data_IF_983212884929
#
_entry.id   IF_983212884929
#
_cell.length_a   1.000
_cell.length_b   1.000
_cell.length_c   1.000
_cell.angle_alpha   90.00
_cell.angle_beta   90.00
_cell.angle_gamma   90.00
#
_symmetry.space_group_name_H-M   'P 1'
#
loop_
_entity.id
_entity.type
_entity.pdbx_description
1 polymer ?
#
# COMPACT_ATOMS: atom_id res chain seq x y z
N UNK A 1 15.73 -2.43 13.70
CA UNK A 1 16.52 -3.13 14.01
C UNK A 1 16.04 -4.26 14.80
N UNK A 2 14.75 -5.07 14.72
CA UNK A 2 15.00 -6.41 14.85
C UNK A 2 14.95 -7.32 14.05
N UNK A 3 15.59 -8.28 13.05
CA UNK A 3 15.87 -8.59 11.65
C UNK A 3 14.82 -10.02 11.74
N UNK A 4 13.91 -10.31 12.49
CA UNK A 4 12.67 -11.33 12.61
C UNK A 4 11.68 -10.68 12.81
N UNK A 5 11.65 -9.47 13.06
CA UNK A 5 10.56 -8.78 12.83
C UNK A 5 10.79 -7.78 11.50
N UNK A 6 11.48 -7.35 10.70
CA UNK A 6 11.93 -7.02 9.24
C UNK A 6 11.18 -7.95 8.21
N UNK A 7 11.86 -9.61 8.47
CA UNK A 7 11.14 -10.72 7.43
C UNK A 7 9.73 -10.88 8.18
N UNK A 8 9.16 -10.82 8.92
CA UNK A 8 7.88 -10.90 9.58
C UNK A 8 7.15 -9.92 8.78
N UNK A 9 7.30 -8.80 9.02
CA UNK A 9 6.43 -7.51 8.63
C UNK A 9 6.56 -7.19 6.52
N UNK A 10 7.87 -7.36 6.57
CA UNK A 10 8.25 -7.68 4.99
C UNK A 10 7.11 -8.68 4.27
N UNK A 11 7.27 -9.75 4.58
CA UNK A 11 5.72 -10.85 4.29
C UNK A 11 4.97 -10.56 4.06
N UNK A 12 4.74 -9.38 5.61
CA UNK A 12 3.08 -9.58 5.50
C UNK A 12 2.77 -8.36 4.61
N UNK A 13 3.70 -7.73 4.58
CA UNK A 13 3.23 -6.20 3.44
C UNK A 13 2.85 -7.08 2.13
N UNK A 14 3.89 -8.05 1.50
CA UNK A 14 3.72 -8.92 0.44
C UNK A 14 2.73 -9.18 0.70
N UNK A 15 2.05 -10.18 1.14
CA UNK A 15 0.87 -10.72 1.60
C UNK A 15 -0.11 -10.04 1.80
N UNK A 16 -0.48 -8.86 2.65
CA UNK A 16 -1.46 -7.78 2.85
C UNK A 16 -1.73 -6.87 1.24
N UNK A 17 -0.45 -6.71 0.79
CA UNK A 17 -0.45 -5.68 -0.47
C UNK A 17 -0.31 -4.03 0.36
N UNK A 18 -0.17 -3.43 1.72
CA UNK A 18 -0.61 -2.74 2.57
C UNK A 18 0.68 -2.69 3.91
N UNK A 19 0.68 -1.37 3.79
CA UNK A 19 1.86 -0.96 4.77
C UNK A 19 1.95 -2.13 5.80
N UNK A 20 2.75 -2.07 6.85
CA UNK A 20 3.42 -3.45 7.98
C UNK A 20 3.69 -2.31 8.95
N UNK A 21 3.13 -1.88 9.81
CA UNK A 21 3.42 -1.89 11.45
C UNK A 21 4.00 -2.11 12.44
N UNK A 22 4.77 -1.96 13.49
CA UNK A 22 4.43 -2.65 14.76
C UNK A 22 4.82 -1.94 15.87
N UNK A 23 4.49 -2.10 17.09
CA UNK A 23 4.67 -1.65 18.09
C UNK A 23 4.90 -2.51 19.09
N UNK A 24 6.03 -2.90 20.42
CA UNK A 24 6.29 -3.01 21.11
C UNK A 24 5.86 -2.86 22.74
N UNK A 25 5.14 -3.55 23.09
CA UNK A 25 4.53 -2.81 24.45
C UNK A 25 4.83 -3.60 25.72
N UNK A 26 5.65 -2.91 26.67
CA UNK A 26 6.08 -3.49 27.70
C UNK A 26 5.18 -2.91 29.09
N UNK A 27 4.46 -3.71 30.08
CA UNK A 27 3.75 -3.41 30.95
C UNK A 27 3.99 -3.94 31.84
N UNK A 28 4.56 -3.30 33.36
CA UNK A 28 4.82 -3.70 34.53
C UNK A 28 4.00 -4.47 35.43
N UNK A 29 4.22 -5.83 35.87
CA UNK A 29 2.78 -5.94 36.89
C UNK A 29 2.35 -5.06 37.73
N UNK A 30 0.46 -5.14 37.43
CA UNK A 30 -0.01 -4.97 38.71
C UNK A 30 -0.31 -3.63 38.09
N UNK A 31 -0.43 -3.42 36.71
CA UNK A 31 -0.54 -1.77 36.03
C UNK A 31 -1.33 -2.08 34.53
N UNK A 32 -1.88 -0.91 34.76
CA UNK A 32 -2.45 -0.51 33.07
C UNK A 32 -1.69 0.56 32.45
N UNK A 33 -1.26 0.71 30.75
CA UNK A 33 -0.38 1.18 30.27
C UNK A 33 -1.31 2.46 30.01
N UNK A 34 -2.63 1.87 29.10
CA UNK A 34 -3.40 2.49 28.06
C UNK A 34 -4.94 2.53 28.75
N UNK A 35 -5.54 3.92 28.47
CA UNK A 35 -7.25 3.33 28.99
C UNK A 35 -7.92 2.67 28.10
N UNK A 36 -8.98 2.16 27.64
CA UNK A 36 -10.00 1.31 26.56
C UNK A 36 -9.77 2.62 25.32
N UNK A 37 -9.63 1.69 24.43
CA UNK A 37 -9.72 2.79 22.85
C UNK A 37 -10.03 1.93 21.86
N UNK A 38 -10.12 2.15 20.62
CA UNK A 38 -10.05 1.39 19.74
C UNK A 38 -9.21 2.01 18.54
N UNK A 39 -8.82 1.02 17.34
CA UNK A 39 -7.15 1.63 16.41
C UNK A 39 -8.14 1.96 15.32
N UNK A 40 -7.17 2.62 14.12
CA UNK A 40 -7.85 2.63 12.61
C UNK A 40 -7.02 1.58 11.83
N UNK A 41 -6.82 0.90 12.48
CA UNK A 41 -6.12 -0.77 11.90
C UNK A 41 -6.39 -1.83 11.99
N UNK A 42 -6.20 -2.83 11.16
CA UNK A 42 -6.43 -3.93 11.39
C UNK A 42 -4.65 -4.53 12.32
N UNK A 43 -5.15 -5.46 13.45
CA UNK A 43 -4.16 -5.41 14.14
C UNK A 43 -3.97 -7.38 14.67
N UNK A 44 -2.29 -7.65 14.85
CA UNK A 44 -1.93 -8.94 15.04
C UNK A 44 -1.04 -8.98 16.11
N UNK A 45 -1.48 -9.29 17.35
CA UNK A 45 -1.08 -9.21 18.65
C UNK A 45 -0.49 -10.84 18.67
N UNK A 46 0.57 -10.52 19.23
CA UNK A 46 1.45 -11.73 19.82
C UNK A 46 2.35 -11.51 21.22
N UNK A 47 1.60 -12.16 22.18
CA UNK A 47 2.13 -12.12 23.24
C UNK A 47 4.04 -12.95 23.46
N UNK A 48 4.67 -12.31 23.45
CA UNK A 48 6.31 -12.66 24.16
C UNK A 48 6.50 -12.88 25.11
N UNK A 49 6.76 -12.14 26.20
CA UNK A 49 6.95 -13.00 27.48
C UNK A 49 5.56 -12.39 28.46
N UNK A 50 6.00 -12.99 29.74
CA UNK A 50 4.65 -12.84 30.55
C UNK A 50 3.24 -12.77 30.25
N UNK A 51 2.12 -12.35 31.05
CA UNK A 51 0.98 -12.66 30.70
C UNK A 51 0.10 -11.33 30.76
N UNK A 52 -1.10 -11.25 30.09
CA UNK A 52 -1.75 -9.98 29.61
C UNK A 52 -3.18 -10.47 30.14
N UNK A 53 -4.14 -9.71 30.92
CA UNK A 53 -5.63 -9.79 30.71
C UNK A 53 -6.02 -8.82 30.09
N UNK A 54 -6.91 -9.35 29.19
CA UNK A 54 -7.38 -8.33 27.80
C UNK A 54 -9.09 -8.63 27.99
N UNK A 55 -9.31 -7.26 27.50
CA UNK A 55 -11.13 -6.96 27.33
C UNK A 55 -11.17 -6.45 26.23
N UNK A 56 -12.32 -7.15 25.25
CA UNK A 56 -12.72 -6.91 24.12
C UNK A 56 -13.95 -6.28 23.95
N UNK A 57 -14.49 -5.30 23.13
CA UNK A 57 -15.55 -4.98 23.43
C UNK A 57 -15.93 -4.55 22.42
N UNK A 58 -17.62 -4.56 22.02
CA UNK A 58 -18.07 -3.98 20.30
C UNK A 58 -17.91 -3.08 20.08
N UNK A 59 -17.36 -2.46 18.84
CA UNK A 59 -17.03 -1.47 18.05
C UNK A 59 -18.41 -0.45 18.26
N UNK A 60 -17.60 1.00 19.06
CA UNK A 60 -18.75 2.30 19.08
C UNK A 60 -18.88 2.81 17.56
N UNK A 61 -17.94 2.87 17.15
CA UNK A 61 -17.51 2.65 15.60
C UNK A 61 -16.58 1.89 14.67
N UNK A 62 -18.08 0.76 14.07
CA UNK A 62 -17.76 -0.49 13.17
C UNK A 62 -16.35 0.17 12.18
N UNK A 63 -15.56 -0.70 12.09
CA UNK A 63 -14.19 0.01 11.06
C UNK A 63 -13.43 0.93 10.99
N UNK A 64 -13.51 1.88 12.43
CA UNK A 64 -12.94 3.01 12.72
C UNK A 64 -12.30 3.54 11.58
N UNK A 65 -12.07 4.17 11.40
CA UNK A 65 -10.76 4.95 10.17
C UNK A 65 -10.51 5.87 10.98
N UNK A 66 -10.19 6.47 12.10
CA UNK A 66 -9.87 6.97 13.20
C UNK A 66 -9.41 6.69 14.42
N UNK A 67 -8.45 6.80 14.97
CA UNK A 67 -8.55 6.14 16.38
C UNK A 67 -9.14 6.91 17.41
N UNK A 68 -9.77 6.49 18.09
CA UNK A 68 -10.26 6.87 19.82
C UNK A 68 -9.92 5.98 21.31
N UNK A 69 -9.66 7.01 21.94
CA UNK A 69 -10.24 6.81 23.09
C UNK A 69 -11.73 6.63 23.94
N UNK A 70 -12.41 5.48 24.59
CA UNK A 70 -13.62 5.40 24.73
C UNK A 70 -13.70 5.39 26.60
N UNK A 71 -15.08 5.83 27.13
CA UNK A 71 -14.90 6.09 28.68
C UNK A 71 -15.40 4.89 29.14
N UNK A 72 -15.05 4.18 29.76
CA UNK A 72 -15.63 2.55 30.64
C UNK A 72 -17.28 2.51 30.40
N UNK A 73 -18.42 3.73 31.02
CA UNK A 73 -19.49 3.96 31.52
C UNK A 73 -20.15 3.57 30.04
N UNK A 74 -19.41 4.12 28.42
CA UNK A 74 -20.21 3.87 27.77
C UNK A 74 -20.05 2.20 27.02
N UNK A 75 -18.40 1.48 27.33
CA UNK A 75 -18.69 0.69 26.25
C UNK A 75 -18.93 -0.57 26.47
N UNK A 76 -19.66 -0.73 28.11
CA UNK A 76 -20.56 -1.62 27.93
C UNK A 76 -19.72 -2.93 29.04
N UNK A 77 -20.46 -4.17 28.58
CA UNK A 77 -19.69 -5.80 29.05
C UNK A 77 -18.97 -6.37 27.89
N UNK A 78 -17.62 -6.39 28.15
CA UNK A 78 -16.45 -7.35 27.26
C UNK A 78 -17.14 -8.33 26.63
N UNK A 79 -17.14 -7.88 25.20
CA UNK A 79 -17.65 -9.51 24.56
C UNK A 79 -16.94 -10.59 24.90
N UNK A 80 -15.37 -10.68 25.19
CA UNK A 80 -14.30 -10.95 25.30
C UNK A 80 -13.47 -10.93 26.12
N UNK A 81 -12.97 -12.14 27.17
CA UNK A 81 -12.20 -11.77 28.88
C UNK A 81 -11.64 -12.45 28.77
N UNK A 82 -10.03 -12.64 28.45
CA UNK A 82 -9.40 -13.57 28.40
C UNK A 82 -7.66 -13.20 28.86
N UNK A 83 -6.65 -13.83 29.61
CA UNK A 83 -5.50 -13.65 29.60
C UNK A 83 -4.84 -14.40 27.91
N UNK A 84 -3.64 -13.60 27.89
CA UNK A 84 -2.56 -14.34 26.92
C UNK A 84 -1.24 -14.53 27.62
N UNK A 85 -0.92 -15.56 26.91
CA UNK A 85 0.48 -16.13 27.14
C UNK A 85 1.53 -16.38 26.47
N UNK A 86 2.90 -16.38 26.54
CA UNK A 86 4.09 -16.87 25.48
C UNK A 86 3.53 -17.56 24.38
N UNK A 87 3.58 -17.06 23.03
CA UNK A 87 2.97 -17.68 22.12
C UNK A 87 1.72 -17.91 21.66
N UNK A 88 0.95 -17.08 22.51
CA UNK A 88 -0.65 -17.02 21.94
C UNK A 88 -0.84 -15.68 21.10
N UNK A 89 -1.68 -15.87 20.05
CA UNK A 89 -1.92 -14.98 19.60
C UNK A 89 -3.38 -14.29 19.22
N UNK A 90 -3.76 -13.13 18.55
CA UNK A 90 -4.60 -12.45 19.32
C UNK A 90 -5.10 -11.54 17.61
N UNK A 91 -6.02 -11.79 17.09
CA UNK A 91 -6.49 -10.63 15.86
C UNK A 91 -7.73 -10.69 16.24
N UNK A 92 -8.03 -8.97 15.85
CA UNK A 92 -9.26 -7.97 16.10
C UNK A 92 -9.37 -7.08 14.98
N UNK A 93 -10.28 -6.66 14.20
CA UNK A 93 -9.98 -5.66 13.77
C UNK A 93 -10.98 -4.30 13.83
N UNK A 94 -9.85 -3.17 13.21
CA UNK A 94 -9.80 -1.71 13.47
C UNK A 94 -11.44 -1.93 14.24
N UNK A 95 -11.55 -0.66 15.31
CA UNK A 95 -12.83 -0.15 15.67
C UNK A 95 -13.43 -0.68 16.81
N UNK A 96 -12.56 -2.04 17.29
CA UNK A 96 -13.01 -2.99 18.16
C UNK A 96 -11.71 -2.28 19.34
N UNK A 97 -12.87 -2.10 20.24
CA UNK A 97 -12.79 -1.20 21.49
C UNK A 97 -11.96 -2.57 22.87
N UNK A 98 -10.74 -2.14 22.81
CA UNK A 98 -9.85 -2.64 23.78
C UNK A 98 -9.12 -2.59 25.11
N UNK A 99 -8.87 -3.28 26.12
CA UNK A 99 -7.96 -2.48 27.33
C UNK A 99 -7.58 -3.98 27.36
N UNK A 100 -6.04 -3.68 28.18
CA UNK A 100 -5.40 -4.58 28.71
C UNK A 100 -4.29 -4.42 30.19
N UNK A 101 -4.42 -5.09 31.37
CA UNK A 101 -3.39 -4.86 32.03
C UNK A 101 -2.57 -6.15 32.73
N UNK A 102 -1.58 -5.84 33.44
CA UNK A 102 -1.18 -7.27 33.60
C UNK A 102 -0.95 -7.21 35.15
N UNK A 103 -1.37 -8.45 35.29
CA UNK A 103 -1.91 -9.03 36.64
C UNK A 103 -0.91 -8.57 37.95
N UNK A 104 -1.26 -8.82 39.19
CA UNK A 104 -0.22 -8.30 40.33
C UNK A 104 0.35 -9.53 40.22
N UNK A 105 1.75 -10.08 40.51
CA UNK A 105 2.27 -11.18 41.05
C UNK A 105 3.57 -11.36 39.81
N UNK A 106 2.93 -11.34 38.82
CA UNK A 106 3.96 -11.51 37.60
C UNK A 106 5.46 -10.31 37.69
N UNK A 107 5.93 -10.78 36.81
CA UNK A 107 7.67 -9.12 36.45
C UNK A 107 6.76 -8.70 35.70
N UNK A 108 6.00 -9.15 34.30
CA UNK A 108 6.03 -8.14 33.18
C UNK A 108 5.10 -8.52 32.08
N UNK A 109 4.66 -7.60 31.62
CA UNK A 109 3.97 -8.47 30.08
C UNK A 109 4.71 -7.97 28.74
N UNK A 110 4.75 -8.20 27.77
CA UNK A 110 5.78 -7.95 26.48
C UNK A 110 5.00 -8.86 25.78
N UNK A 111 4.50 -8.00 24.90
CA UNK A 111 3.99 -8.14 23.36
C UNK A 111 4.08 -7.41 22.06
N UNK A 112 3.94 -7.70 21.16
CA UNK A 112 3.94 -7.06 20.04
C UNK A 112 2.61 -6.90 19.36
N UNK A 113 2.50 -5.88 19.14
CA UNK A 113 1.64 -5.40 17.52
C UNK A 113 1.99 -4.93 16.81
N UNK A 114 1.59 -6.19 15.36
CA UNK A 114 1.88 -6.03 14.16
C UNK A 114 0.59 -5.39 13.79
N UNK A 115 0.35 -4.19 12.82
CA UNK A 115 -0.63 -3.54 12.40
C UNK A 115 -0.65 -3.24 11.06
N UNK A 116 -1.63 -3.34 10.29
CA UNK A 116 -1.96 -2.91 9.04
C UNK A 116 -3.00 -2.14 8.43
N UNK A 117 -3.34 -1.72 7.17
CA UNK A 117 -4.47 -1.74 6.48
C UNK A 117 -5.16 -0.25 6.48
N UNK A 118 -4.08 0.57 7.55
CA UNK A 118 -4.64 1.79 7.71
C UNK A 118 -4.72 2.73 6.13
N UNK A 119 -5.99 3.40 6.37
CA UNK A 119 -6.44 4.36 5.06
C UNK A 119 -6.44 3.40 3.81
N UNK A 120 -6.76 1.80 4.09
CA UNK A 120 -6.66 1.34 3.05
C UNK A 120 -8.04 0.48 2.26
N UNK A 121 -9.69 1.79 2.52
CA UNK A 121 -10.67 1.30 2.57
C UNK A 121 -10.95 1.33 1.19
N UNK A 122 -12.02 0.60 0.65
CA UNK A 122 -12.70 1.42 -0.33
C UNK A 122 -13.22 2.53 -1.24
N UNK A 123 -13.50 3.19 0.30
CA UNK A 123 -13.04 4.86 0.20
C UNK A 123 -12.30 5.66 -0.30
N UNK A 124 -11.08 5.06 0.12
CA UNK A 124 -9.72 4.97 -0.16
C UNK A 124 -9.30 5.39 -1.48
N UNK A 125 -9.65 3.90 -2.16
CA UNK A 125 -9.44 3.33 -3.15
C UNK A 125 -10.07 4.01 -4.67
N UNK A 126 -11.20 4.57 -4.12
CA UNK A 126 -12.35 5.49 -5.04
C UNK A 126 -11.90 6.79 -4.97
N UNK A 127 -11.24 7.26 -3.75
CA UNK A 127 -11.03 8.92 -4.00
C UNK A 127 -9.58 9.02 -5.02
N UNK A 128 -9.02 7.93 -4.64
CA UNK A 128 -7.42 7.95 -5.71
C UNK A 128 -7.78 7.55 -7.18
N UNK A 129 -8.71 6.54 -7.17
CA UNK A 129 -9.21 6.45 -8.56
C UNK A 129 -9.99 7.56 -9.27
N UNK A 130 -10.67 8.34 -8.41
CA UNK A 130 -11.80 9.19 -9.47
C UNK A 130 -11.15 10.58 -9.86
N UNK A 131 -10.03 10.87 -8.45
CA UNK A 131 -8.96 12.19 -8.73
C UNK A 131 -8.71 11.71 -10.29
N UNK A 132 -7.89 10.73 -10.53
CA UNK A 132 -6.98 10.27 -11.76
C UNK A 132 -7.94 10.46 -13.44
N UNK A 133 -9.14 9.57 -12.68
CA UNK A 133 -10.62 9.70 -13.77
C UNK A 133 -10.83 11.22 -14.22
N UNK A 134 -10.77 12.22 -13.10
CA UNK A 134 -11.61 13.28 -13.17
C UNK A 134 -10.76 13.92 -13.87
N UNK A 135 -8.92 14.16 -14.47
CA UNK A 135 -8.06 15.14 -14.73
C UNK A 135 -7.82 14.44 -16.08
N UNK A 136 -7.82 13.04 -16.21
CA UNK A 136 -8.15 12.50 -17.61
C UNK A 136 -8.85 12.92 -18.24
N UNK A 137 -10.50 12.76 -17.70
CA UNK A 137 -11.74 13.19 -18.50
C UNK A 137 -11.33 14.51 -18.70
N UNK A 138 -11.20 15.29 -17.98
CA UNK A 138 -11.02 17.20 -18.24
C UNK A 138 -9.82 17.28 -19.40
N UNK A 139 -9.34 16.38 -20.15
CA UNK A 139 -8.56 16.41 -21.55
C UNK A 139 -9.48 16.68 -22.17
N UNK A 140 -10.46 16.00 -22.69
CA UNK A 140 -11.49 15.59 -23.87
C UNK A 140 -12.23 16.62 -23.67
N UNK A 141 -13.14 16.61 -22.07
CA UNK A 141 -14.33 17.25 -22.00
C UNK A 141 -14.29 18.65 -21.43
N UNK A 142 -14.91 19.81 -22.40
CA UNK A 142 -14.81 20.94 -21.48
C UNK A 142 -15.50 21.06 -20.51
N UNK A 143 -16.40 20.11 -20.03
CA UNK A 143 -17.68 20.59 -19.03
C UNK A 143 -16.85 20.47 -17.55
N UNK A 144 -15.65 19.77 -17.75
CA UNK A 144 -14.43 18.75 -16.62
C UNK A 144 -13.75 20.32 -16.21
N UNK A 145 -13.55 21.11 -17.37
CA UNK A 145 -12.73 22.46 -16.68
C UNK A 145 -13.36 23.47 -16.64
N UNK A 146 -14.65 23.75 -16.42
CA UNK A 146 -15.68 24.81 -16.88
C UNK A 146 -15.59 25.17 -15.04
N UNK A 147 -15.50 26.61 -15.21
CA UNK A 147 -15.20 27.51 -13.55
C UNK A 147 -17.06 27.15 -13.02
N UNK A 148 -16.35 27.20 -11.99
CA UNK A 148 -17.94 26.66 -10.73
C UNK A 148 -18.40 28.15 -11.13
N UNK A 149 -19.70 28.36 -10.62
CA UNK A 149 -20.14 29.46 -10.91
C UNK A 149 -19.70 30.51 -9.66
N UNK A 150 -19.90 31.92 -10.01
CA UNK A 150 -19.40 32.90 -9.24
C UNK A 150 -20.06 32.95 -7.46
N UNK A 151 -19.19 33.04 -6.44
CA UNK A 151 -19.59 32.96 -5.39
C UNK A 151 -20.16 31.52 -4.64
N UNK A 152 -20.35 30.50 -5.28
CA UNK A 152 -20.98 29.44 -5.12
C UNK A 152 -20.72 29.17 -3.91
N UNK A 153 -18.64 29.43 -3.64
CA UNK A 153 -18.75 28.52 -2.04
C UNK A 153 -19.42 29.63 -1.07
N UNK A 154 -19.59 30.41 -1.18
CA UNK A 154 -20.17 31.84 -0.49
C UNK A 154 -21.73 31.58 -0.13
N UNK A 155 -22.23 30.67 -0.64
CA UNK A 155 -23.52 29.97 -0.52
C UNK A 155 -23.58 28.92 1.04
N UNK A 156 -24.89 29.33 1.48
CA UNK A 156 -25.10 28.32 3.21
C UNK A 156 -25.52 26.91 2.39
N UNK A 157 -26.16 27.10 1.52
CA UNK A 157 -26.73 25.96 0.73
C UNK A 157 -26.23 25.04 -0.82
N UNK A 158 -26.31 24.00 -1.04
CA UNK A 158 -25.58 23.69 -1.82
C UNK A 158 -27.07 23.65 -3.08
N UNK A 159 -27.27 24.44 -3.90
CA UNK A 159 -28.64 24.74 -5.12
C UNK A 159 -28.76 23.11 -5.33
N UNK A 160 -29.70 22.70 -6.01
CA UNK A 160 -30.74 22.13 -6.52
C UNK A 160 -29.53 21.68 -8.04
N UNK A 161 -29.00 22.83 -8.88
CA UNK A 161 -28.41 23.00 -9.62
C UNK A 161 -27.12 22.23 -9.61
N UNK A 162 -26.45 22.74 -8.43
CA UNK A 162 -25.49 21.78 -8.09
C UNK A 162 -25.37 20.51 -8.53
N UNK A 163 -26.03 20.01 -7.37
CA UNK A 163 -26.47 18.62 -7.10
C UNK A 163 -26.58 17.99 -8.27
N UNK A 164 -27.72 18.12 -9.19
CA UNK A 164 -27.76 17.91 -10.52
C UNK A 164 -26.40 17.55 -11.34
N UNK A 165 -25.67 18.71 -11.70
CA UNK A 165 -24.30 18.78 -11.83
C UNK A 165 -23.28 17.58 -11.50
N UNK A 166 -23.29 17.94 -10.29
CA UNK A 166 -22.14 16.90 -9.97
C UNK A 166 -22.97 15.26 -9.76
N UNK A 167 -23.97 15.21 -9.69
CA UNK A 167 -24.56 14.02 -10.17
C UNK A 167 -24.40 13.34 -11.57
N UNK A 168 -24.57 14.43 -12.55
CA UNK A 168 -24.19 13.66 -14.03
C UNK A 168 -22.64 13.74 -14.06
N UNK A 169 -21.67 14.55 -13.44
CA UNK A 169 -20.45 13.92 -13.87
C UNK A 169 -20.02 12.91 -12.87
N UNK A 170 -20.81 12.71 -12.13
CA UNK A 170 -20.44 10.90 -11.32
C UNK A 170 -20.81 9.74 -11.73
N UNK A 171 -22.24 10.14 -12.54
CA UNK A 171 -22.63 8.66 -13.79
C UNK A 171 -21.48 8.76 -14.92
N UNK A 172 -20.95 9.80 -15.61
CA UNK A 172 -20.04 9.98 -16.73
C UNK A 172 -18.83 9.03 -16.34
N UNK A 173 -18.25 9.38 -15.11
CA UNK A 173 -16.90 8.85 -14.34
C UNK A 173 -17.35 7.02 -14.24
N UNK A 174 -18.33 6.84 -13.98
CA UNK A 174 -18.76 5.69 -13.83
C UNK A 174 -19.12 4.98 -15.00
N UNK A 175 -19.44 5.73 -16.04
CA UNK A 175 -19.91 4.92 -17.60
C UNK A 175 -18.34 4.49 -18.18
N UNK A 176 -17.55 5.90 -17.63
CA UNK A 176 -16.01 5.78 -18.10
C UNK A 176 -15.02 4.67 -17.55
N UNK A 177 -15.13 4.57 -16.29
CA UNK A 177 -14.50 3.40 -15.60
C UNK A 177 -14.94 2.03 -15.88
N UNK A 178 -16.45 1.85 -16.08
CA UNK A 178 -16.86 0.19 -17.15
C UNK A 178 -16.15 0.19 -18.80
N UNK A 179 -15.97 1.45 -19.17
CA UNK A 179 -15.34 1.42 -20.67
C UNK A 179 -13.66 1.19 -20.45
N UNK A 180 -12.98 1.54 -19.48
CA UNK A 180 -11.36 1.57 -19.45
C UNK A 180 -10.78 0.47 -19.22
N UNK A 181 -10.06 -0.07 -19.79
CA UNK A 181 -8.89 -1.70 -19.22
C UNK A 181 -8.30 -1.42 -18.76
N UNK A 182 -7.82 -0.13 -18.01
CA UNK A 182 -6.44 0.33 -17.43
C UNK A 182 -7.03 1.52 -16.44
N UNK A 183 -6.70 1.12 -15.05
CA UNK A 183 -7.11 2.12 -13.49
C UNK A 183 -5.61 2.99 -13.79
N UNK A 184 -6.06 4.57 -13.58
CA UNK A 184 -4.89 5.80 -13.28
C UNK A 184 -4.39 5.36 -11.69
N UNK A 185 -5.13 4.60 -11.08
CA UNK A 185 -4.54 4.70 -9.57
C UNK A 185 -2.99 4.39 -9.45
N UNK A 186 -2.31 6.09 -9.30
CA UNK A 186 -1.20 6.19 -8.79
C UNK A 186 -0.98 6.07 -7.77
N UNK A 187 -1.68 7.13 -6.82
CA UNK A 187 -0.76 7.93 -5.35
C UNK A 187 -1.01 6.53 -4.21
N UNK A 188 -1.87 5.82 -4.15
CA UNK A 188 -1.93 4.62 -3.18
C UNK A 188 -1.05 3.91 -3.50
N UNK A 189 -0.78 3.71 -4.77
CA UNK A 189 0.07 2.47 -5.17
C UNK A 189 1.47 2.63 -4.59
N UNK A 190 2.23 4.00 -5.59
CA UNK A 190 3.05 4.64 -5.24
C UNK A 190 3.53 4.99 -3.70
N UNK A 191 2.68 4.93 -2.58
CA UNK A 191 3.16 5.43 -1.73
C UNK A 191 3.25 4.05 -1.01
N UNK A 192 2.39 2.75 -0.96
CA UNK A 192 2.34 1.51 -0.80
C UNK A 192 4.58 1.35 -0.59
N UNK A 193 4.77 1.40 -2.58
CA UNK A 193 6.03 0.65 -2.67
C UNK A 193 7.13 1.40 -2.18
N UNK A 194 6.69 3.22 -1.97
CA UNK A 194 7.62 3.68 -1.70
C UNK A 194 7.93 3.94 -0.08
N UNK A 195 7.17 3.23 0.75
CA UNK A 195 6.96 3.50 2.33
C UNK A 195 7.36 1.95 2.92
N UNK A 196 6.99 1.27 2.24
CA UNK A 196 7.36 -0.04 2.49
C UNK A 196 8.92 -0.79 2.82
N UNK A 197 8.80 -1.85 3.19
CA UNK A 197 9.99 -2.03 3.98
C UNK A 197 10.44 -3.01 2.58
N UNK A 198 12.24 -2.87 2.48
CA UNK A 198 13.04 -3.69 1.53
C UNK A 198 12.72 -5.75 1.65
N UNK A 199 13.16 -6.03 0.55
CA UNK A 199 13.29 -7.57 0.87
C UNK A 199 14.33 -7.80 1.56
N UNK A 200 13.91 -8.77 2.85
CA UNK A 200 14.31 -9.46 3.87
C UNK A 200 15.64 -10.79 3.08
N UNK A 201 16.72 -9.09 3.62
CA UNK A 201 18.01 -10.60 3.02
C UNK A 201 19.14 -11.07 4.40
N UNK A 202 19.99 -12.38 4.49
CA UNK A 202 20.73 -12.78 5.11
C UNK A 202 22.34 -12.41 4.69
N UNK A 203 22.29 -11.15 4.22
CA UNK A 203 23.57 -11.46 3.17
C UNK A 203 23.96 -10.04 2.94
N UNK A 204 24.57 -9.79 1.96
CA UNK A 204 25.16 -8.50 1.69
C UNK A 204 24.08 -7.84 0.60
N UNK A 205 23.75 -6.39 1.20
CA UNK A 205 22.45 -5.38 0.55
C UNK A 205 23.06 -5.52 -0.74
N UNK A 206 24.21 -5.34 -1.27
CA UNK A 206 24.79 -5.51 -2.88
C UNK A 206 24.27 -6.59 -3.80
N UNK A 207 23.56 -7.52 -3.36
CA UNK A 207 22.73 -8.26 -4.23
C UNK A 207 21.49 -8.06 -4.51
N UNK A 208 20.75 -6.85 -3.67
CA UNK A 208 19.27 -6.03 -4.37
C UNK A 208 20.09 -4.89 -4.84
N UNK A 209 21.01 -4.57 -5.10
CA UNK A 209 21.22 -3.31 -5.80
C UNK A 209 22.46 -3.35 -6.99
N UNK A 210 23.01 -4.78 -7.16
CA UNK A 210 23.78 -4.71 -8.37
C UNK A 210 23.31 -6.58 -8.48
N UNK A 211 23.00 -6.25 -10.23
CA UNK A 211 22.52 -7.24 -10.96
C UNK A 211 23.57 -8.14 -11.56
N UNK A 212 22.79 -9.51 -10.59
CA UNK A 212 24.14 -10.75 -10.21
C UNK A 212 23.71 -11.34 -11.73
N UNK A 213 24.61 -12.16 -12.18
CA UNK A 213 24.33 -13.42 -12.97
C UNK A 213 24.44 -13.39 -15.00
N UNK A 214 24.03 -13.76 -15.35
CA UNK A 214 24.67 -13.62 -17.58
C UNK A 214 23.36 -12.44 -17.88
N UNK A 215 23.84 -11.31 -18.47
CA UNK A 215 23.39 -10.43 -18.95
C UNK A 215 22.15 -10.93 -19.85
N UNK A 216 21.00 -10.50 -20.17
CA UNK A 216 19.93 -11.26 -20.89
C UNK A 216 20.36 -10.67 -22.37
N UNK A 217 19.81 -11.68 -23.34
CA UNK A 217 19.50 -11.47 -24.07
C UNK A 217 18.10 -12.01 -24.83
N UNK A 218 18.31 -11.45 -26.41
CA UNK A 218 17.25 -12.12 -26.95
C UNK A 218 17.06 -13.22 -27.12
N UNK A 219 18.11 -14.47 -27.14
CA UNK A 219 17.89 -15.91 -26.98
C UNK A 219 18.02 -16.55 -25.38
N UNK A 220 17.76 -15.48 -24.39
CA UNK A 220 17.87 -15.61 -23.22
C UNK A 220 16.15 -16.12 -22.69
N UNK A 221 16.02 -16.97 -21.93
CA UNK A 221 14.44 -17.36 -20.87
C UNK A 221 14.56 -16.34 -19.48
N UNK A 222 13.99 -15.48 -19.48
CA UNK A 222 14.05 -14.37 -18.24
C UNK A 222 13.04 -14.74 -17.22
N UNK A 223 13.21 -14.48 -16.21
CA UNK A 223 12.21 -14.87 -15.09
C UNK A 223 12.18 -13.58 -14.13
N UNK A 224 10.89 -12.90 -13.87
CA UNK A 224 10.91 -12.04 -12.34
C UNK A 224 11.34 -12.63 -11.51
N UNK A 225 12.01 -11.43 -10.77
CA UNK A 225 12.49 -11.20 -9.66
C UNK A 225 11.68 -10.71 -8.55
N UNK A 226 11.53 -10.88 -7.14
CA UNK A 226 11.04 -9.60 -6.31
C UNK A 226 9.72 -9.23 -7.06
N UNK A 227 8.47 -10.27 -7.21
CA UNK A 227 7.34 -10.15 -8.13
C UNK A 227 6.60 -8.99 -7.23
N UNK A 228 6.55 -9.36 -5.90
CA UNK A 228 5.56 -8.77 -4.63
C UNK A 228 6.49 -7.08 -4.47
N UNK A 229 7.44 -6.87 -4.75
CA UNK A 229 7.94 -5.74 -4.37
C UNK A 229 8.43 -4.83 -5.67
N UNK A 230 7.38 -5.16 -6.87
CA UNK A 230 7.28 -4.03 -7.58
C UNK A 230 5.94 -4.20 -8.54
N UNK A 231 5.78 -2.85 -8.73
CA UNK A 231 4.66 -2.35 -9.02
C UNK A 231 4.81 -1.77 -10.44
N UNK A 232 3.00 -1.89 -11.24
CA UNK A 232 2.80 -0.95 -12.62
C UNK A 232 1.94 -0.29 -11.97
N UNK A 233 2.75 1.23 -12.53
CA UNK A 233 1.21 1.75 -12.73
C UNK A 233 1.16 2.48 -13.80
N UNK A 234 -0.19 3.64 -14.50
CA UNK A 234 0.51 4.28 -15.52
C UNK A 234 0.10 5.53 -15.64
N UNK A 235 0.79 6.83 -15.60
CA UNK A 235 0.96 8.10 -15.38
C UNK A 235 1.08 8.66 -16.45
N UNK A 236 0.48 10.09 -16.68
CA UNK A 236 1.26 10.99 -17.86
C UNK A 236 2.56 11.41 -18.04
N UNK A 237 3.16 11.51 -18.78
CA UNK A 237 4.36 11.49 -19.20
C UNK A 237 5.41 12.83 -18.04
N UNK A 238 5.67 12.78 -17.87
CA UNK A 238 6.37 13.74 -16.58
C UNK A 238 7.86 14.77 -17.58
N UNK A 239 7.99 14.15 -18.03
CA UNK A 239 9.07 14.87 -18.73
C UNK A 239 9.21 15.88 -19.93
N UNK A 240 7.88 15.61 -20.79
CA UNK A 240 7.15 16.74 -21.58
C UNK A 240 5.95 17.87 -20.82
N UNK A 241 6.33 18.77 -20.99
CA UNK A 241 5.48 20.13 -20.56
C UNK A 241 4.39 20.35 -22.08
N UNK A 242 4.34 19.68 -22.96
CA UNK A 242 3.08 19.83 -23.97
C UNK A 242 2.02 19.32 -23.20
N UNK A 243 0.71 20.15 -24.25
CA UNK A 243 -0.29 19.75 -23.84
C UNK A 243 -1.16 18.61 -24.38
N UNK A 244 -0.14 17.74 -24.84
CA UNK A 244 0.03 16.05 -25.11
C UNK A 244 0.17 15.21 -24.82
N UNK A 245 0.02 15.14 -23.81
CA UNK A 245 0.93 14.44 -22.52
C UNK A 245 0.33 12.65 -23.13
N UNK A 246 1.54 12.43 -23.49
CA UNK A 246 1.75 11.13 -23.97
C UNK A 246 1.38 9.80 -22.41
N UNK A 247 0.67 9.28 -22.15
CA UNK A 247 0.60 7.87 -21.41
C UNK A 247 2.14 7.32 -21.09
N UNK A 248 2.55 6.75 -20.28
CA UNK A 248 3.73 5.90 -20.00
C UNK A 248 3.36 5.00 -18.61
N UNK A 249 3.95 3.80 -18.92
CA UNK A 249 4.11 3.06 -17.84
C UNK A 249 5.21 3.21 -17.02
N UNK A 250 4.37 3.12 -15.64
CA UNK A 250 5.80 3.23 -14.85
C UNK A 250 5.87 1.82 -13.87
N UNK A 251 7.45 1.46 -13.45
CA UNK A 251 7.46 0.48 -12.55
C UNK A 251 8.51 0.84 -11.65
N UNK A 252 7.92 0.52 -10.47
CA UNK A 252 8.24 1.24 -9.14
C UNK A 252 8.82 -0.13 -8.25
N UNK A 253 9.81 -0.05 -7.43
CA UNK A 253 10.41 -1.69 -6.71
C UNK A 253 11.16 -0.58 -5.62
N UNK A 254 10.75 -1.61 -4.04
CA UNK A 254 10.92 -1.26 -3.10
C UNK A 254 12.27 -1.75 -2.41
N UNK A 255 12.85 -2.31 -3.64
CA UNK A 255 14.64 -3.20 -2.95
C UNK A 255 15.38 -2.25 -2.47
N UNK A 256 15.29 -0.92 -3.08
CA UNK A 256 16.30 -0.03 -2.65
C UNK A 256 15.57 0.94 -0.90
N UNK A 257 14.35 0.46 -0.54
CA UNK A 257 14.13 1.27 0.43
C UNK A 257 15.02 0.86 1.37
N UNK A 258 15.11 2.01 2.43
CA UNK A 258 15.63 2.40 3.41
C UNK A 258 14.83 1.62 4.69
N UNK A 259 15.46 0.27 5.49
CA UNK A 259 14.21 -0.03 6.82
C UNK A 259 14.41 0.95 8.12
N UNK A 260 15.72 1.52 8.05
CA UNK A 260 15.83 2.30 9.35
C UNK A 260 14.72 3.88 9.07
N UNK A 261 14.01 3.92 8.51
CA UNK A 261 12.60 4.99 8.11
C UNK A 261 12.09 4.03 7.85
N UNK A 262 11.51 3.23 7.93
CA UNK A 262 9.99 2.32 7.66
C UNK A 262 9.44 2.91 8.79
N UNK A 263 8.13 2.97 8.09
CA UNK A 263 6.69 3.99 9.13
C UNK A 263 7.34 5.90 10.11
N UNK A 264 8.62 5.88 9.84
CA UNK A 264 8.82 7.29 10.93
C UNK A 264 8.17 8.43 10.31
N UNK A 265 7.68 8.86 9.06
CA UNK A 265 7.25 9.69 8.37
C UNK A 265 7.81 10.59 8.19
N UNK A 266 9.26 10.37 7.40
CA UNK A 266 10.03 11.75 6.76
C UNK A 266 11.22 11.16 5.80
N UNK A 267 11.09 10.81 5.05
CA UNK A 267 11.96 11.88 3.93
C UNK A 267 11.32 11.98 2.24
N UNK A 268 11.46 12.99 1.59
CA UNK A 268 10.70 12.88 0.19
C UNK A 268 11.93 11.92 -0.35
N UNK A 269 11.97 10.74 -0.57
CA UNK A 269 12.63 10.35 -1.45
C UNK A 269 12.25 10.22 -2.71
N UNK A 270 13.19 10.59 -3.75
CA UNK A 270 13.28 11.08 -4.79
C UNK A 270 12.89 9.94 -5.99
N UNK A 271 11.91 9.26 -6.31
CA UNK A 271 11.36 7.93 -6.86
C UNK A 271 12.06 7.67 -8.32
N UNK A 272 13.24 7.20 -8.70
CA UNK A 272 13.23 6.65 -9.52
C UNK A 272 12.85 5.50 -10.17
N UNK A 273 11.60 5.77 -11.25
CA UNK A 273 10.80 4.17 -11.28
C UNK A 273 11.50 4.05 -12.86
N UNK A 274 11.67 2.55 -13.36
CA UNK A 274 11.92 2.62 -14.88
C UNK A 274 10.39 3.32 -15.62
N UNK A 275 10.18 3.28 -17.00
CA UNK A 275 10.04 4.35 -17.64
C UNK A 275 9.70 3.51 -18.96
N UNK A 276 8.30 3.38 -19.13
CA UNK A 276 8.18 2.86 -20.55
C UNK A 276 7.03 3.53 -21.61
N UNK A 277 7.13 3.48 -22.95
CA UNK A 277 5.53 3.85 -23.36
C UNK A 277 4.73 2.68 -22.67
N UNK A 278 3.53 3.35 -23.21
CA UNK A 278 2.11 2.40 -22.90
C UNK A 278 2.15 0.99 -23.83
N UNK A 279 2.58 1.62 -24.98
CA UNK A 279 2.90 0.48 -25.94
C UNK A 279 3.40 -1.25 -25.20
N UNK A 280 4.25 -1.13 -24.01
CA UNK A 280 5.15 -2.27 -23.33
C UNK A 280 4.28 -2.89 -22.53
N UNK A 281 2.69 -2.51 -22.44
CA UNK A 281 2.63 -2.94 -21.20
C UNK A 281 1.36 -4.19 -21.52
N UNK A 282 1.53 -4.86 -22.53
CA UNK A 282 1.11 -6.08 -23.05
C UNK A 282 3.01 -7.03 -22.50
N UNK A 283 3.25 -6.24 -22.95
CA UNK A 283 5.11 -7.29 -22.66
C UNK A 283 5.45 -7.49 -20.90
N UNK A 284 4.97 -6.44 -20.18
CA UNK A 284 5.08 -6.10 -19.08
C UNK A 284 4.17 -7.28 -18.24
N UNK A 285 3.05 -7.21 -18.88
CA UNK A 285 1.84 -8.19 -18.62
C UNK A 285 2.53 -9.51 -18.67
N UNK A 286 2.85 -9.83 -19.71
CA UNK A 286 3.57 -11.18 -19.94
C UNK A 286 4.62 -11.40 -18.88
N UNK A 287 5.70 -10.37 -18.42
CA UNK A 287 6.55 -10.98 -18.12
C UNK A 287 6.11 -11.27 -15.96
N UNK A 288 4.72 -10.37 -16.03
CA UNK A 288 4.29 -10.63 -14.61
C UNK A 288 3.91 -11.69 -14.21
N UNK A 289 2.55 -12.20 -15.31
CA UNK A 289 2.05 -13.37 -15.35
C UNK A 289 2.61 -14.65 -15.91
N UNK A 290 4.05 -14.98 -16.58
CA UNK A 290 4.54 -16.24 -16.42
C UNK A 290 5.64 -16.48 -15.61
N UNK A 291 5.51 -17.84 -15.20
CA UNK A 291 6.90 -18.20 -14.15
C UNK A 291 8.28 -17.58 -14.91
N UNK A 292 8.27 -17.77 -16.16
CA UNK A 292 9.56 -17.25 -16.68
C UNK A 292 9.40 -17.27 -18.39
N UNK A 293 9.48 -16.44 -19.38
CA UNK A 293 9.50 -16.33 -20.73
C UNK A 293 10.35 -15.77 -21.88
N UNK A 294 10.52 -16.64 -22.85
CA UNK A 294 11.71 -16.06 -23.68
C UNK A 294 11.37 -14.88 -24.21
N UNK A 295 12.53 -13.81 -24.29
CA UNK A 295 12.45 -12.96 -25.10
C UNK A 295 12.03 -12.65 -25.96
N UNK A 296 12.74 -13.29 -26.87
CA UNK A 296 11.44 -13.37 -28.28
C UNK A 296 10.35 -13.36 -27.95
N UNK A 297 9.70 -13.94 -27.26
CA UNK A 297 8.15 -14.13 -27.31
C UNK A 297 7.49 -12.61 -27.02
N UNK A 298 8.23 -11.92 -25.99
CA UNK A 298 7.33 -10.64 -25.93
C UNK A 298 6.83 -9.73 -26.96
N UNK A 299 5.63 -8.98 -26.67
CA UNK A 299 4.91 -8.80 -27.51
C UNK A 299 5.36 -7.64 -27.69
N UNK A 300 6.22 -7.03 -28.12
CA UNK A 300 6.70 -5.54 -28.97
C UNK A 300 7.26 -5.78 -30.39
N UNK A 301 7.42 -4.68 -31.02
CA UNK A 301 7.46 -4.87 -32.43
C UNK A 301 9.11 -4.98 -33.16
N UNK A 302 9.89 -5.23 -32.47
CA UNK A 302 10.73 -5.14 -32.77
C UNK A 302 11.68 -5.80 -31.60
N UNK A 303 13.33 -6.91 -31.98
CA UNK A 303 13.74 -7.49 -31.09
C UNK A 303 14.99 -6.06 -30.37
N UNK A 304 15.15 -5.17 -30.52
CA UNK A 304 15.70 -4.29 -29.74
C UNK A 304 15.02 -3.77 -29.20
N UNK A 305 13.24 -3.71 -28.99
CA UNK A 305 12.79 -3.28 -27.93
C UNK A 305 12.65 -4.19 -27.20
N UNK A 306 12.44 -5.60 -27.29
CA UNK A 306 12.53 -6.88 -26.36
C UNK A 306 13.84 -6.73 -25.68
N UNK A 307 15.21 -6.30 -25.91
CA UNK A 307 15.99 -6.85 -25.23
C UNK A 307 16.11 -5.44 -24.59
N UNK A 308 15.93 -4.05 -24.54
CA UNK A 308 16.20 -2.48 -24.26
C UNK A 308 15.25 -3.38 -22.84
N UNK A 309 13.98 -3.35 -23.46
CA UNK A 309 13.15 -3.42 -21.79
C UNK A 309 13.28 -4.44 -20.82
N UNK A 310 13.43 -5.61 -21.15
CA UNK A 310 14.44 -6.85 -20.28
C UNK A 310 15.86 -6.18 -19.82
N UNK A 311 16.46 -5.76 -20.54
CA UNK A 311 17.92 -5.32 -19.63
C UNK A 311 17.50 -4.15 -19.05
N UNK A 312 16.70 -2.67 -19.12
CA UNK A 312 16.26 -2.08 -18.20
C UNK A 312 15.63 -2.48 -16.37
N UNK A 313 15.31 -3.85 -17.01
CA UNK A 313 14.24 -4.72 -15.64
C UNK A 313 15.48 -5.40 -15.06
N UNK A 314 16.80 -5.90 -15.63
CA UNK A 314 17.78 -6.52 -15.24
C UNK A 314 18.31 -5.48 -14.28
N UNK A 315 18.51 -4.32 -15.28
CA UNK A 315 19.43 -3.06 -14.30
C UNK A 315 19.19 -2.83 -12.79
N UNK A 316 17.52 -3.13 -12.53
CA UNK A 316 17.29 -2.90 -11.64
C UNK A 316 17.11 -4.04 -10.65
N UNK A 317 17.75 -5.16 -10.70
CA UNK A 317 17.55 -6.86 -10.34
C UNK A 317 16.20 -7.45 -10.36
N UNK A 318 15.55 -6.69 -11.31
CA UNK A 318 14.04 -7.32 -11.17
C UNK A 318 14.05 -8.74 -12.26
N UNK A 319 14.85 -8.73 -13.05
CA UNK A 319 14.69 -10.00 -13.91
C UNK A 319 16.03 -11.03 -13.82
N UNK A 320 16.13 -11.97 -13.79
CA UNK A 320 16.88 -13.17 -14.02
C UNK A 320 17.12 -14.22 -15.00
N UNK A 321 17.93 -14.08 -15.77
CA UNK A 321 18.32 -14.63 -17.23
C UNK A 321 18.44 -16.01 -16.50
N UNK A 322 17.80 -17.14 -16.98
CA UNK A 322 17.22 -18.78 -16.93
C UNK A 322 17.81 -19.98 -17.59
#
# INVERSE_FOLDING_TARGET
FKDELWRIQEKLECYFGSLVGSNVYITPAGSQGLPPHYDDVEVFILQLEGEKHWRLYHPTVPLAREYSVESEDRIGRPTHEFTLKPGDFLYFPRGTIHQADTPPGLAHSTHVTISTYQNNSWGDFLLDTISGLVFDTAKEDLEFRAGIPRQLLLQVDATAVVRRRLSGFLRILADRLEGTKELLSADMKKDFVMNRLPPYHMGDPAELSTPGGQLPKLDSTVRLQFKDHAILTVGPDQDQSDETQKKMVYIYHSLKNRRETHMMGNEETESHGLRFPLSHMDALKQIWDHSAISVKDLKLTTDEEKENLVLSLWTECLIQAV
#
